data_IF_680383372923
#
_entry.id   IF_680383372923
#
_cell.length_a   1.000
_cell.length_b   1.000
_cell.length_c   1.000
_cell.angle_alpha   90.00
_cell.angle_beta   90.00
_cell.angle_gamma   90.00
#
_symmetry.space_group_name_H-M   'P 1'
#
loop_
_entity.id
_entity.type
_entity.pdbx_description
1 polymer ?
#
# COMPACT_ATOMS: atom_id res chain seq x y z
N UNK A 1 -29.77 6.72 29.14
CA UNK A 1 -27.93 7.76 29.73
C UNK A 1 -29.39 9.12 29.51
N UNK A 2 -29.23 10.16 30.25
CA UNK A 2 -29.52 11.24 30.18
C UNK A 2 -28.89 12.44 29.15
N UNK A 3 -29.12 12.52 28.06
CA UNK A 3 -28.68 13.47 27.42
C UNK A 3 -28.47 15.05 28.03
N UNK A 4 -27.44 15.61 28.42
CA UNK A 4 -27.29 16.76 28.83
C UNK A 4 -28.29 17.84 28.15
N UNK A 5 -29.14 18.14 27.81
CA UNK A 5 -29.20 19.14 26.74
C UNK A 5 -28.65 20.41 27.24
N UNK A 6 -27.88 20.53 25.93
CA UNK A 6 -26.99 21.82 25.96
C UNK A 6 -27.83 23.29 25.98
N UNK A 7 -28.17 24.21 26.74
CA UNK A 7 -28.58 25.59 26.24
C UNK A 7 -27.51 26.33 25.60
N UNK A 8 -28.44 27.47 25.00
CA UNK A 8 -28.09 28.69 24.56
C UNK A 8 -28.42 29.75 25.06
N UNK A 9 -28.20 30.34 26.01
CA UNK A 9 -28.34 32.09 26.63
C UNK A 9 -27.78 33.28 25.88
N UNK A 10 -28.61 34.14 25.40
CA UNK A 10 -28.00 35.18 24.95
C UNK A 10 -29.06 36.20 25.14
N UNK A 11 -28.04 37.18 25.43
CA UNK A 11 -28.55 38.64 25.51
C UNK A 11 -29.07 39.34 24.55
N UNK A 12 -29.87 39.83 24.21
CA UNK A 12 -30.55 41.46 23.60
C UNK A 12 -31.14 42.24 23.72
N UNK A 13 -31.21 43.27 23.20
CA UNK A 13 -32.00 44.71 23.87
C UNK A 13 -33.36 44.26 23.43
N UNK A 14 -34.12 45.10 23.83
CA UNK A 14 -35.96 44.95 23.92
C UNK A 14 -36.09 45.64 22.13
N UNK A 15 -35.80 46.12 21.95
CA UNK A 15 -35.63 46.48 20.36
C UNK A 15 -35.69 45.34 19.40
N UNK A 16 -34.24 44.65 19.84
CA UNK A 16 -33.73 43.37 19.20
C UNK A 16 -34.26 42.16 19.22
N UNK A 17 -35.24 42.21 20.22
CA UNK A 17 -35.80 41.35 20.50
C UNK A 17 -37.36 41.36 19.84
N UNK A 18 -37.97 42.35 19.88
CA UNK A 18 -39.13 43.14 19.28
C UNK A 18 -39.04 42.34 17.77
N UNK A 19 -37.61 42.63 16.94
CA UNK A 19 -37.10 42.46 15.57
C UNK A 19 -37.43 40.83 15.60
N UNK A 20 -36.47 40.48 16.50
CA UNK A 20 -36.65 38.84 16.07
C UNK A 20 -37.61 38.06 16.23
N UNK A 21 -38.81 38.47 17.32
CA UNK A 21 -39.87 37.76 17.45
C UNK A 21 -40.96 38.15 16.19
N UNK A 22 -40.85 39.17 15.76
CA UNK A 22 -41.60 39.84 14.18
C UNK A 22 -41.01 38.47 12.79
N UNK A 23 -40.02 38.79 13.03
CA UNK A 23 -39.37 37.71 11.92
C UNK A 23 -39.47 36.19 11.93
N UNK A 24 -39.59 36.02 12.84
CA UNK A 24 -39.89 34.68 13.64
C UNK A 24 -41.26 34.31 12.84
N UNK A 25 -41.97 35.06 13.51
CA UNK A 25 -43.20 34.96 13.31
C UNK A 25 -43.83 35.52 11.64
N UNK A 26 -43.26 35.99 10.97
CA UNK A 26 -42.93 36.04 9.59
C UNK A 26 -42.32 34.90 8.47
N UNK A 27 -42.16 34.02 8.92
CA UNK A 27 -41.60 32.31 9.21
C UNK A 27 -42.44 31.77 9.33
N UNK A 28 -43.45 31.74 10.23
CA UNK A 28 -44.26 30.73 10.85
C UNK A 28 -43.23 30.10 11.62
N UNK A 29 -42.53 30.01 12.28
CA UNK A 29 -41.33 29.83 13.22
C UNK A 29 -41.52 30.17 14.36
N UNK A 30 -41.01 29.44 15.45
CA UNK A 30 -41.10 30.10 17.13
C UNK A 30 -39.57 30.34 17.24
N UNK A 31 -39.33 30.93 17.86
CA UNK A 31 -38.10 32.14 17.65
C UNK A 31 -37.27 31.28 18.15
N UNK A 32 -36.62 30.60 19.29
CA UNK A 32 -35.90 29.70 19.20
C UNK A 32 -35.37 28.89 18.02
N UNK A 33 -36.23 28.38 17.04
CA UNK A 33 -36.19 27.58 15.48
C UNK A 33 -35.40 28.44 15.00
N UNK A 34 -35.98 29.72 14.93
CA UNK A 34 -35.44 30.99 14.03
C UNK A 34 -34.20 31.32 14.40
N UNK A 35 -33.85 31.42 15.67
CA UNK A 35 -32.31 32.09 16.15
C UNK A 35 -31.80 30.85 15.71
N UNK A 36 -32.16 29.55 16.04
CA UNK A 36 -31.36 28.43 15.85
C UNK A 36 -30.91 28.03 13.84
N UNK A 37 -32.30 28.52 13.44
CA UNK A 37 -32.04 28.18 11.93
C UNK A 37 -30.66 29.70 11.82
N UNK A 38 -30.67 30.57 12.24
CA UNK A 38 -29.23 31.88 12.01
C UNK A 38 -28.10 31.08 12.20
N UNK A 39 -28.21 30.11 13.77
CA UNK A 39 -26.70 30.05 14.09
C UNK A 39 -26.26 29.06 13.02
N UNK A 40 -27.13 28.03 12.70
CA UNK A 40 -26.66 26.56 12.05
C UNK A 40 -27.19 26.30 11.17
N UNK A 41 -27.88 26.80 10.34
CA UNK A 41 -28.06 26.56 8.76
C UNK A 41 -27.21 26.94 7.51
N UNK A 42 -26.61 27.38 7.99
CA UNK A 42 -25.37 28.32 6.91
C UNK A 42 -23.80 27.82 7.74
N UNK A 43 -23.37 26.84 6.92
CA UNK A 43 -22.48 26.60 7.24
C UNK A 43 -21.09 28.10 7.24
N UNK A 44 -20.61 28.41 8.43
CA UNK A 44 -19.88 29.76 8.54
C UNK A 44 -18.44 29.26 7.45
N UNK A 45 -17.86 30.19 6.88
CA UNK A 45 -16.55 30.10 6.41
C UNK A 45 -15.52 29.54 7.14
N UNK A 46 -15.13 29.86 8.34
CA UNK A 46 -14.75 29.32 9.25
C UNK A 46 -14.70 27.90 9.52
N UNK A 47 -15.99 27.26 9.31
CA UNK A 47 -16.03 25.56 9.57
C UNK A 47 -15.65 25.08 8.38
N UNK A 48 -16.09 25.37 7.10
CA UNK A 48 -15.46 25.03 5.58
C UNK A 48 -13.78 25.10 5.83
N UNK A 49 -13.29 26.48 5.99
CA UNK A 49 -11.61 26.48 6.50
C UNK A 49 -11.33 25.31 7.30
N UNK A 50 -11.69 25.84 8.57
CA UNK A 50 -11.35 24.37 9.52
C UNK A 50 -11.26 23.03 8.68
N UNK A 51 -12.23 22.38 8.28
CA UNK A 51 -12.14 21.44 7.67
C UNK A 51 -11.55 21.16 6.30
N UNK A 52 -11.01 22.04 5.49
CA UNK A 52 -10.64 21.98 4.27
C UNK A 52 -8.45 22.68 4.48
N UNK A 53 -8.46 23.07 6.19
CA UNK A 53 -6.91 23.08 6.63
C UNK A 53 -6.22 21.67 7.02
N UNK A 54 -7.53 20.54 8.05
CA UNK A 54 -7.37 19.40 8.42
C UNK A 54 -7.48 18.45 7.19
N UNK A 55 -7.90 18.34 6.23
CA UNK A 55 -8.10 17.78 5.01
C UNK A 55 -6.93 17.87 4.42
N UNK A 56 -6.17 19.13 4.23
CA UNK A 56 -4.72 19.23 3.21
C UNK A 56 -4.09 19.17 4.46
N UNK A 57 -3.92 19.15 5.50
CA UNK A 57 -2.58 18.60 6.35
C UNK A 57 -2.53 17.38 6.67
N UNK A 58 -3.54 16.32 6.33
CA UNK A 58 -3.77 14.94 6.71
C UNK A 58 -3.35 14.34 5.00
N UNK A 59 -3.49 15.28 3.65
CA UNK A 59 -3.30 14.63 2.60
C UNK A 59 -1.70 15.27 2.49
N UNK A 60 -1.62 16.08 2.69
CA UNK A 60 0.05 16.31 2.77
C UNK A 60 0.85 15.34 3.70
N UNK A 61 0.56 14.92 5.11
CA UNK A 61 1.36 14.10 5.86
C UNK A 61 1.25 12.83 5.18
N UNK A 62 0.21 12.38 4.57
CA UNK A 62 0.19 11.05 3.84
C UNK A 62 0.72 10.44 2.73
N UNK A 63 0.96 11.60 1.90
CA UNK A 63 1.73 12.04 0.63
C UNK A 63 2.91 11.93 0.70
N UNK A 64 3.69 12.21 1.74
CA UNK A 64 4.55 12.35 2.68
C UNK A 64 5.37 10.74 2.53
N UNK A 65 4.35 10.51 3.27
CA UNK A 65 4.42 8.69 3.66
C UNK A 65 4.74 7.88 2.68
N UNK A 66 3.71 7.88 1.73
CA UNK A 66 3.53 6.90 0.54
C UNK A 66 5.04 7.20 -0.17
N UNK A 67 5.53 8.42 -0.26
CA UNK A 67 6.66 8.66 -0.54
C UNK A 67 7.85 8.00 -0.76
N UNK A 68 7.75 8.29 1.26
CA UNK A 68 8.98 7.24 2.17
C UNK A 68 8.91 5.91 1.58
N UNK A 69 7.57 5.16 1.55
CA UNK A 69 7.49 3.88 2.03
C UNK A 69 7.33 3.75 0.15
N UNK A 70 7.65 4.62 -0.75
CA UNK A 70 7.94 3.88 -1.83
C UNK A 70 9.43 3.52 -2.52
N UNK A 71 10.03 4.65 -1.75
CA UNK A 71 11.42 4.81 -2.53
C UNK A 71 11.95 3.43 -0.99
N UNK A 72 11.54 3.06 -0.25
CA UNK A 72 12.07 1.96 0.75
C UNK A 72 11.86 0.51 -0.24
N UNK A 73 10.69 0.89 -0.83
CA UNK A 73 9.92 -0.55 -1.80
C UNK A 73 11.08 -1.10 -3.04
N UNK A 74 11.30 0.34 -3.63
CA UNK A 74 12.02 0.24 -4.54
C UNK A 74 13.32 -0.21 -4.58
N UNK A 75 14.51 0.56 -3.32
CA UNK A 75 15.28 -0.08 -2.78
C UNK A 75 15.54 -1.41 -2.82
N UNK A 76 14.15 -2.00 -1.42
CA UNK A 76 14.20 -3.23 -1.58
C UNK A 76 14.20 -4.52 -3.02
N UNK A 77 13.03 -3.72 -3.70
CA UNK A 77 13.14 -4.57 -5.04
C UNK A 77 14.27 -4.81 -5.95
N UNK A 78 15.33 -3.70 -5.88
CA UNK A 78 16.54 -3.57 -6.09
C UNK A 78 17.53 -4.40 -6.21
N UNK A 79 17.35 -4.16 -4.26
CA UNK A 79 18.30 -5.66 -3.63
C UNK A 79 18.14 -7.45 -4.10
N UNK A 80 16.60 -7.38 -4.19
CA UNK A 80 15.81 -8.74 -4.71
C UNK A 80 16.42 -8.98 -5.72
N UNK A 81 16.67 -8.36 -7.02
CA UNK A 81 17.08 -7.98 -8.55
C UNK A 81 18.15 -8.24 -8.46
N UNK A 82 18.94 -7.93 -7.85
CA UNK A 82 20.80 -8.43 -7.40
C UNK A 82 20.55 -9.90 -7.25
N UNK A 83 19.98 -10.10 -5.92
CA UNK A 83 20.06 -11.35 -5.71
C UNK A 83 19.75 -12.43 -6.29
N UNK A 84 18.84 -12.34 -7.12
CA UNK A 84 18.10 -12.91 -8.25
C UNK A 84 19.17 -13.67 -9.59
N UNK A 85 19.56 -12.25 -10.17
CA UNK A 85 20.94 -12.38 -10.79
C UNK A 85 22.14 -13.12 -10.61
N UNK A 86 22.16 -13.24 -9.43
CA UNK A 86 23.27 -13.90 -8.77
C UNK A 86 22.75 -15.85 -8.72
N UNK A 87 21.87 -15.90 -8.24
CA UNK A 87 21.04 -17.24 -8.03
C UNK A 87 20.94 -17.64 -9.61
N UNK A 88 20.67 -16.80 -10.91
CA UNK A 88 20.91 -17.18 -12.00
C UNK A 88 21.94 -17.72 -12.69
N UNK A 89 22.93 -16.84 -12.13
CA UNK A 89 23.97 -17.01 -12.71
C UNK A 89 24.86 -18.16 -12.06
N UNK A 90 24.49 -18.83 -10.56
CA UNK A 90 24.93 -20.21 -10.14
C UNK A 90 23.97 -21.06 -10.29
N UNK A 91 22.69 -21.07 -11.03
CA UNK A 91 22.05 -22.66 -11.08
C UNK A 91 22.83 -22.53 -13.02
N UNK A 92 22.82 -21.30 -14.05
CA UNK A 92 23.25 -22.00 -15.19
C UNK A 92 24.32 -22.48 -14.98
N UNK A 93 25.60 -22.32 -14.07
CA UNK A 93 27.02 -22.51 -13.94
C UNK A 93 26.74 -24.03 -13.48
N UNK A 94 25.72 -24.57 -12.32
CA UNK A 94 25.49 -25.84 -12.27
C UNK A 94 25.18 -27.14 -13.01
N UNK A 95 24.15 -26.17 -13.84
CA UNK A 95 23.72 -26.80 -15.19
C UNK A 95 24.73 -27.25 -16.27
N UNK A 96 25.96 -26.30 -16.63
CA UNK A 96 26.88 -26.46 -16.87
C UNK A 96 27.57 -27.53 -16.37
N UNK A 97 28.07 -27.88 -15.38
CA UNK A 97 28.67 -28.95 -14.83
C UNK A 97 28.03 -29.94 -14.92
N UNK A 98 26.82 -30.33 -14.88
CA UNK A 98 25.79 -31.22 -14.59
C UNK A 98 26.26 -31.81 -15.88
N UNK A 99 26.17 -30.95 -17.60
CA UNK A 99 25.80 -31.28 -18.63
C UNK A 99 27.64 -32.15 -18.96
N UNK A 100 28.63 -31.39 -18.78
CA UNK A 100 30.16 -31.92 -18.35
C UNK A 100 29.86 -33.23 -18.07
N UNK A 101 29.15 -33.63 -16.10
CA UNK A 101 29.21 -34.74 -16.08
C UNK A 101 28.91 -35.93 -16.75
N UNK A 102 27.66 -35.28 -17.58
CA UNK A 102 26.97 -36.28 -18.23
C UNK A 102 27.68 -36.89 -19.57
N UNK A 103 28.60 -35.65 -20.14
CA UNK A 103 28.85 -36.68 -21.59
C UNK A 103 30.60 -36.75 -20.71
N UNK A 104 31.04 -36.86 -19.77
CA UNK A 104 31.85 -37.54 -19.08
C UNK A 104 31.73 -39.29 -18.97
N UNK A 105 30.72 -38.77 -18.50
CA UNK A 105 29.78 -40.31 -17.71
C UNK A 105 30.09 -41.15 -19.16
N UNK A 106 29.27 -40.97 -19.81
CA UNK A 106 28.63 -41.31 -21.24
C UNK A 106 30.09 -41.71 -21.64
N UNK A 107 31.28 -41.00 -21.87
CA UNK A 107 32.75 -41.47 -22.70
C UNK A 107 32.87 -42.81 -21.83
N UNK A 108 33.24 -42.12 -20.21
CA UNK A 108 33.72 -43.68 -19.65
C UNK A 108 33.22 -44.94 -19.63
N UNK A 109 31.54 -44.92 -19.76
CA UNK A 109 30.92 -45.75 -20.58
C UNK A 109 31.25 -46.88 -22.01
N UNK A 110 31.68 -45.72 -22.63
CA UNK A 110 32.18 -46.38 -24.24
C UNK A 110 33.33 -46.79 -23.93
N UNK A 111 34.15 -46.39 -23.70
CA UNK A 111 35.93 -46.82 -23.11
C UNK A 111 35.49 -48.28 -22.19
N UNK A 112 34.63 -48.06 -21.45
CA UNK A 112 34.26 -49.26 -20.59
C UNK A 112 34.20 -50.69 -21.05
N UNK A 113 32.77 -50.57 -21.94
CA UNK A 113 32.28 -51.56 -22.97
C UNK A 113 33.61 -51.78 -24.09
N UNK A 114 34.54 -50.89 -24.92
CA UNK A 114 35.43 -51.16 -25.57
C UNK A 114 36.18 -51.67 -24.97
N UNK A 115 36.93 -51.61 -23.47
CA UNK A 115 38.14 -52.54 -22.83
C UNK A 115 37.42 -53.87 -22.42
N UNK A 116 36.34 -54.36 -22.56
CA UNK A 116 35.04 -55.37 -22.02
C UNK A 116 35.38 -56.02 -23.20
N UNK A 117 35.22 -55.89 -24.28
CA UNK A 117 34.97 -56.54 -25.67
C UNK A 117 36.78 -56.59 -26.09
N UNK A 118 37.62 -55.78 -25.69
CA UNK A 118 38.73 -56.28 -26.21
C UNK A 118 39.40 -57.58 -25.36
N UNK A 119 38.93 -57.97 -23.79
CA UNK A 119 39.08 -58.69 -23.06
C UNK A 119 38.35 -59.64 -23.71
N UNK A 120 37.00 -59.96 -24.02
CA UNK A 120 36.94 -60.80 -24.55
C UNK A 120 37.04 -60.99 -25.69
N UNK A 121 37.23 -60.56 -26.90
CA UNK A 121 37.88 -61.29 -27.86
C UNK A 121 39.25 -61.28 -27.88
N UNK A 122 40.24 -61.33 -26.30
CA UNK A 122 41.48 -61.78 -26.65
C UNK A 122 41.55 -63.16 -25.70
N UNK A 123 40.10 -63.41 -25.32
CA UNK A 123 40.21 -64.67 -24.54
C UNK A 123 39.73 -65.68 -25.68
N UNK A 124 38.89 -64.88 -26.75
CA UNK A 124 38.10 -65.90 -27.82
C UNK A 124 39.13 -66.22 -28.98
N UNK A 125 40.12 -65.66 -29.16
CA UNK A 125 40.90 -65.62 -30.12
C UNK A 125 42.71 -65.70 -29.72
N UNK A 126 42.79 -65.87 -28.35
CA UNK A 126 43.96 -66.56 -27.69
C UNK A 126 43.70 -68.42 -27.20
N UNK A 127 44.28 -68.67 -28.69
CA UNK A 127 44.04 -70.33 -28.87
C UNK A 127 45.28 -70.34 -29.67
#
# INVERSE_FOLDING_TARGET
MVTKEKQINIRVSEKELLELEKRAKDKELKRSDYIRSLLFNDDTESITKGIQMYTVENLEKDKVYLKERLVETQKNFEGLLIEFKEVQKKANSLTQDLNLEKENNTQLMIELNTEKNKGFFARLFKK
#
